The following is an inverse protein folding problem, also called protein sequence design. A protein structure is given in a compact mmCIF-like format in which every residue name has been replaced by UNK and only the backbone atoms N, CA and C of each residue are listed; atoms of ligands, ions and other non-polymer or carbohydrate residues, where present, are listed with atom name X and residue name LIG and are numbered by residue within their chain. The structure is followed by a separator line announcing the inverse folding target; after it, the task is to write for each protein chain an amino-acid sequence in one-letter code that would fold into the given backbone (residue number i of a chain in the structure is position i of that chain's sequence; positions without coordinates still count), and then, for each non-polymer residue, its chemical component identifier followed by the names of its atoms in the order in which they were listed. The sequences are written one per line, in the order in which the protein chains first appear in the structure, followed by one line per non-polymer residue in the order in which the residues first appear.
data_IF_795964733369
#
_entry.id   IF_795964733369
#
_cell.length_a   1.000
_cell.length_b   1.000
_cell.length_c   1.000
_cell.angle_alpha   90.00
_cell.angle_beta   90.00
_cell.angle_gamma   90.00
#
_symmetry.space_group_name_H-M   'P 1'
#
loop_
_entity.id
_entity.type
_entity.pdbx_description
1 polymer ?
#
# COMPACT_ATOMS: atom_id res chain seq x y z
N UNK A 1 14.04 19.42 5.32
CA UNK A 1 13.77 17.91 6.34
C UNK A 1 13.04 18.05 7.79
N UNK A 2 12.59 19.21 8.35
CA UNK A 2 12.09 19.42 9.31
C UNK A 2 10.25 18.97 8.75
N UNK A 3 9.96 19.54 7.30
CA UNK A 3 8.51 19.95 6.82
C UNK A 3 8.18 18.33 6.70
N UNK A 4 9.53 17.86 6.00
CA UNK A 4 8.80 16.02 5.54
C UNK A 4 8.60 15.24 7.00
N UNK A 5 9.70 15.53 8.14
CA UNK A 5 9.23 14.81 9.17
C UNK A 5 7.72 15.17 9.75
N UNK A 6 7.43 16.60 9.93
CA UNK A 6 6.00 16.77 10.34
C UNK A 6 5.03 15.99 9.77
N UNK A 7 5.14 16.12 8.38
CA UNK A 7 4.02 15.34 7.25
C UNK A 7 4.18 13.74 7.93
N UNK A 8 4.74 13.33 7.63
CA UNK A 8 5.34 11.94 8.58
C UNK A 8 4.39 12.09 9.79
N UNK A 9 4.57 12.70 10.60
CA UNK A 9 4.41 12.45 12.10
C UNK A 9 2.68 13.02 11.90
N UNK A 10 2.11 13.62 11.62
CA UNK A 10 0.70 14.18 11.27
C UNK A 10 -0.05 13.31 10.64
N UNK A 11 0.66 12.25 9.68
CA UNK A 11 -0.24 11.76 8.60
C UNK A 11 -0.33 10.44 10.24
N UNK A 12 1.08 9.42 10.25
CA UNK A 12 0.71 8.33 11.55
C UNK A 12 -0.32 8.68 12.12
N UNK A 13 -0.38 10.03 12.87
CA UNK A 13 -1.19 10.22 14.24
C UNK A 13 -2.26 10.25 13.66
N UNK A 14 -2.83 10.68 12.68
CA UNK A 14 -4.27 10.52 11.81
C UNK A 14 -5.12 9.23 11.88
N UNK A 15 -4.09 8.35 11.16
CA UNK A 15 -4.10 7.21 10.88
C UNK A 15 -4.74 6.22 12.35
N UNK A 16 -3.29 6.75 13.43
CA UNK A 16 -3.81 6.26 14.82
C UNK A 16 -4.78 6.34 15.27
N UNK A 17 -5.14 7.65 15.27
CA UNK A 17 -6.23 8.19 15.82
C UNK A 17 -7.59 7.96 15.37
N UNK A 18 -7.89 7.75 14.16
CA UNK A 18 -8.81 6.87 13.11
C UNK A 18 -9.27 5.22 13.46
N UNK A 19 -8.50 4.91 13.58
CA UNK A 19 -7.72 3.31 13.71
C UNK A 19 -8.30 3.07 15.62
N UNK A 20 -7.92 3.70 16.13
CA UNK A 20 -8.94 3.78 17.79
C UNK A 20 -10.10 4.31 17.82
N UNK A 21 -10.36 5.37 17.18
CA UNK A 21 -11.86 5.64 16.85
C UNK A 21 -12.91 4.50 16.64
N UNK A 22 -12.30 3.36 16.00
CA UNK A 22 -12.98 2.27 15.12
C UNK A 22 -13.43 2.63 13.77
N UNK A 23 -12.64 3.67 13.40
CA UNK A 23 -13.33 4.11 11.64
C UNK A 23 -12.31 3.76 10.77
N UNK A 24 -11.09 2.93 11.40
CA UNK A 24 -10.44 2.80 10.11
C UNK A 24 -9.51 1.18 10.76
N UNK A 25 -10.31 -0.13 10.34
CA UNK A 25 -9.68 -1.33 10.93
C UNK A 25 -8.53 -1.75 9.94
N UNK A 26 -7.17 -2.21 10.35
CA UNK A 26 -6.06 -2.31 10.01
C UNK A 26 -6.06 -4.02 9.40
N UNK A 27 -6.03 -4.88 8.73
CA UNK A 27 -6.06 -5.68 8.03
C UNK A 27 -4.44 -6.28 7.45
N UNK A 28 -3.83 -7.12 8.07
CA UNK A 28 -2.78 -7.46 7.59
C UNK A 28 -2.65 -8.21 6.54
N UNK A 29 -1.70 -7.79 5.60
CA UNK A 29 -1.62 -8.27 4.29
C UNK A 29 -0.10 -9.18 4.28
N UNK A 30 0.14 -9.84 3.78
CA UNK A 30 1.57 -10.44 3.57
C UNK A 30 2.01 -9.54 2.70
N UNK A 31 3.24 -9.59 2.55
CA UNK A 31 3.83 -8.39 1.34
C UNK A 31 4.11 -8.91 0.23
N UNK A 32 4.17 -10.62 -0.23
CA UNK A 32 4.02 -11.21 -1.38
C UNK A 32 2.36 -10.96 -1.76
N UNK A 33 1.37 -10.47 -1.23
CA UNK A 33 0.03 -10.44 -1.57
C UNK A 33 -0.62 -8.84 -1.80
N UNK A 34 0.69 -7.93 -1.68
CA UNK A 34 0.20 -6.26 -1.40
C UNK A 34 0.01 -6.13 -2.82
N UNK A 35 -1.10 -6.11 -3.86
CA UNK A 35 -0.93 -6.03 -5.08
C UNK A 35 -0.34 -4.22 -5.31
N UNK A 36 -1.01 -3.10 -4.18
CA UNK A 36 -0.67 -1.71 -4.91
C UNK A 36 0.99 -1.73 -5.47
N UNK A 37 1.85 -2.89 -4.73
CA UNK A 37 3.18 -2.59 -4.95
C UNK A 37 3.30 -2.32 -6.68
N UNK A 38 3.13 -2.94 -7.57
CA UNK A 38 3.28 -2.66 -8.97
C UNK A 38 2.89 -1.26 -9.15
N UNK A 39 2.40 -0.59 -8.24
CA UNK A 39 2.00 0.62 -8.93
C UNK A 39 3.27 1.71 -8.25
N UNK A 40 3.68 1.27 -7.47
CA UNK A 40 4.34 2.38 -6.25
C UNK A 40 5.66 1.65 -6.14
N UNK A 41 6.41 0.61 -6.52
CA UNK A 41 7.77 -0.20 -6.55
C UNK A 41 8.12 -0.41 -7.72
N UNK A 42 9.52 -0.26 -8.30
CA UNK A 42 10.34 -1.31 -8.91
C UNK A 42 10.43 -2.61 -8.48
N UNK A 43 9.44 -3.59 -9.45
CA UNK A 43 9.19 -4.97 -8.71
C UNK A 43 10.39 -5.96 -9.38
N UNK A 44 11.15 -6.94 -8.88
CA UNK A 44 11.64 -7.92 -9.58
C UNK A 44 10.49 -8.52 -10.43
N UNK A 45 10.76 -9.56 -11.66
CA UNK A 45 9.55 -10.22 -12.76
C UNK A 45 8.88 -10.95 -11.71
N UNK A 46 9.31 -11.35 -11.00
CA UNK A 46 8.39 -13.08 -10.27
C UNK A 46 7.80 -12.18 -9.33
N UNK A 47 7.67 -11.36 -8.46
CA UNK A 47 6.47 -10.42 -7.60
C UNK A 47 6.03 -9.80 -8.33
N UNK A 48 6.29 -9.09 -9.22
CA UNK A 48 5.42 -8.42 -10.85
C UNK A 48 4.47 -9.41 -11.37
N UNK A 49 4.86 -10.61 -12.04
CA UNK A 49 4.23 -11.60 -12.24
C UNK A 49 3.12 -12.39 -11.56
N UNK A 50 3.29 -12.13 -9.95
CA UNK A 50 2.84 -13.31 -9.10
C UNK A 50 1.39 -12.01 -8.80
N UNK A 51 1.92 -10.62 -8.82
CA UNK A 51 0.73 -9.85 -8.62
C UNK A 51 -0.16 -9.36 -9.65
N UNK A 52 0.76 -8.96 -10.75
CA UNK A 52 -0.21 -8.68 -12.32
C UNK A 52 -1.49 -9.88 -12.61
N UNK A 53 -0.83 -11.10 -12.59
CA UNK A 53 -2.00 -12.23 -12.23
C UNK A 53 -3.15 -11.88 -11.62
N UNK A 54 -2.98 -11.52 -10.80
CA UNK A 54 -4.30 -10.97 -9.48
C UNK A 54 -5.23 -10.18 -9.86
N UNK A 55 -4.72 -9.63 -10.82
CA UNK A 55 -5.03 -7.69 -10.82
C UNK A 55 -6.33 -7.98 -12.04
N UNK A 56 -6.26 -9.03 -12.27
CA UNK A 56 -7.40 -9.21 -13.69
C UNK A 56 -7.65 -7.56 -14.53
N UNK A 57 -6.39 -7.47 -15.45
CA UNK A 57 -6.19 -6.68 -16.40
C UNK A 57 -7.11 -7.55 -17.17
N UNK A 58 -7.69 -6.03 -18.06
CA UNK A 58 -8.40 -6.75 -19.15
C UNK A 58 -7.19 -5.80 -20.46
N UNK A 59 -7.23 -6.79 -21.62
CA UNK A 59 -6.61 -6.85 -22.46
C UNK A 59 -7.10 -5.57 -23.83
N UNK A 60 -6.66 -4.28 -24.28
CA UNK A 60 -7.16 -4.15 -24.97
C UNK A 60 -7.27 -3.74 -26.50
N UNK A 61 -6.26 -4.03 -26.67
CA UNK A 61 -5.18 -4.66 -27.97
C UNK A 61 -6.05 -5.26 -28.87
#
# INVERSE_FOLDING_TARGET
FHERTKHIEMDCHVVRDKVQFGMIHLLPISTHEQLVDILIKSLHVGPFNHIHSKLGMLDIY
#
